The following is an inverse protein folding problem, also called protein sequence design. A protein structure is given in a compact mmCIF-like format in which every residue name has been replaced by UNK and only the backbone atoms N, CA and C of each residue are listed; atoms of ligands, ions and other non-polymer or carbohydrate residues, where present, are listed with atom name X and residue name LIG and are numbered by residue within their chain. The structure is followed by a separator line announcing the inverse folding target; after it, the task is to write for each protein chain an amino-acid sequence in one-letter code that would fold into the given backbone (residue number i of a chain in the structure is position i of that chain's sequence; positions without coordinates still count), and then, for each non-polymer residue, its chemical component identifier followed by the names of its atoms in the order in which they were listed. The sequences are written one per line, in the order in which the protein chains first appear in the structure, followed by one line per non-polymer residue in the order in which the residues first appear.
data_IF_332225888789
#
_entry.id   IF_332225888789
#
_cell.length_a   1.000
_cell.length_b   1.000
_cell.length_c   1.000
_cell.angle_alpha   90.00
_cell.angle_beta   90.00
_cell.angle_gamma   90.00
#
_symmetry.space_group_name_H-M   'P 1'
#
loop_
_entity.id
_entity.type
_entity.pdbx_description
1 polymer ?
#
# COMPACT_ATOMS: atom_id res chain seq x y z
N UNK A 1 -12.26 37.79 -14.25
CA UNK A 1 -11.59 37.55 -15.80
C UNK A 1 -12.66 36.32 -16.28
N UNK A 2 -13.61 36.72 -17.45
CA UNK A 2 -15.12 36.34 -17.04
C UNK A 2 -14.70 35.28 -18.74
N UNK A 3 -14.71 34.46 -18.77
CA UNK A 3 -15.10 33.35 -20.03
C UNK A 3 -16.09 33.21 -20.21
N UNK A 4 -15.79 33.84 -21.48
CA UNK A 4 -17.35 33.88 -22.42
C UNK A 4 -17.36 32.09 -23.28
N UNK A 5 -18.27 31.15 -23.26
CA UNK A 5 -18.31 30.38 -23.69
C UNK A 5 -19.42 30.65 -24.95
N UNK A 6 -18.78 30.84 -25.81
CA UNK A 6 -19.42 31.08 -27.63
C UNK A 6 -20.27 29.86 -27.64
N UNK A 7 -21.35 29.61 -27.60
CA UNK A 7 -22.44 28.87 -28.45
C UNK A 7 -22.22 29.32 -29.88
N UNK A 8 -22.22 28.32 -30.77
CA UNK A 8 -22.42 28.27 -31.53
C UNK A 8 -23.80 27.44 -32.51
N UNK A 9 -24.62 27.96 -32.81
CA UNK A 9 -25.77 27.64 -33.62
C UNK A 9 -25.21 27.27 -35.08
N UNK A 10 -25.92 26.68 -35.49
CA UNK A 10 -25.45 25.87 -36.78
C UNK A 10 -27.53 25.62 -37.35
N UNK A 11 -27.82 26.29 -37.94
CA UNK A 11 -29.30 26.44 -38.66
C UNK A 11 -29.03 25.13 -39.73
N UNK A 12 -30.31 24.80 -39.58
CA UNK A 12 -31.50 23.74 -40.30
C UNK A 12 -30.69 23.98 -41.98
N UNK A 13 -30.98 22.74 -42.29
CA UNK A 13 -30.89 22.42 -43.68
C UNK A 13 -31.91 21.12 -44.20
N UNK A 14 -33.35 21.36 -44.58
CA UNK A 14 -34.39 20.65 -44.99
C UNK A 14 -33.71 20.08 -46.14
N UNK A 15 -33.87 18.85 -46.30
CA UNK A 15 -34.06 18.30 -47.75
C UNK A 15 -34.56 16.56 -47.93
N UNK A 16 -35.97 17.25 -47.90
CA UNK A 16 -36.48 16.02 -48.10
C UNK A 16 -36.38 15.18 -49.77
N UNK A 17 -36.60 13.56 -49.49
CA UNK A 17 -36.65 12.79 -50.28
C UNK A 17 -37.36 11.69 -50.31
N UNK A 18 -38.43 11.18 -50.25
CA UNK A 18 -39.08 9.90 -50.55
C UNK A 18 -38.04 9.09 -50.93
N UNK A 19 -38.14 8.11 -50.25
CA UNK A 19 -37.62 6.38 -50.48
C UNK A 19 -37.97 5.25 -50.02
N UNK A 20 -39.31 5.10 -50.17
CA UNK A 20 -39.24 3.97 -49.99
C UNK A 20 -38.33 2.72 -49.95
N UNK A 21 -37.59 2.07 -48.33
CA UNK A 21 -36.90 1.16 -48.52
C UNK A 21 -37.14 0.48 -46.87
N UNK A 22 -37.53 -0.65 -47.43
CA UNK A 22 -37.76 -2.01 -46.04
C UNK A 22 -36.81 -1.70 -44.88
N UNK A 23 -37.32 -1.86 -44.04
CA UNK A 23 -36.26 -2.63 -42.52
C UNK A 23 -35.95 -3.67 -42.72
N UNK A 24 -34.62 -3.72 -43.10
CA UNK A 24 -33.53 -5.02 -42.73
C UNK A 24 -33.12 -4.62 -41.57
N UNK A 25 -33.91 -5.80 -40.29
CA UNK A 25 -33.49 -6.13 -39.22
C UNK A 25 -32.21 -6.61 -39.42
N UNK A 26 -31.68 -5.46 -38.85
CA UNK A 26 -30.20 -6.13 -38.70
C UNK A 26 -30.08 -5.82 -36.78
N UNK A 27 -30.04 -7.19 -36.65
CA UNK A 27 -29.73 -7.66 -35.15
C UNK A 27 -28.20 -6.96 -34.79
N UNK A 28 -28.16 -5.92 -34.15
CA UNK A 28 -26.67 -5.26 -34.01
C UNK A 28 -26.49 -6.13 -32.51
N UNK A 29 -26.12 -6.75 -32.33
CA UNK A 29 -25.25 -7.35 -31.02
C UNK A 29 -24.75 -6.20 -30.81
N UNK A 30 -25.60 -5.58 -29.43
CA UNK A 30 -24.67 -4.98 -28.78
C UNK A 30 -24.02 -5.24 -27.61
N UNK A 31 -22.61 -5.47 -28.15
CA UNK A 31 -21.47 -5.87 -27.19
C UNK A 31 -21.78 -4.43 -26.37
N UNK A 32 -22.31 -5.03 -24.94
CA UNK A 32 -22.23 -4.48 -23.28
C UNK A 32 -20.48 -4.27 -23.49
N UNK A 33 -19.75 -3.28 -24.19
CA UNK A 33 -18.39 -2.99 -23.46
C UNK A 33 -18.58 -2.24 -22.21
N UNK A 34 -18.37 -3.46 -20.98
CA UNK A 34 -18.31 -2.76 -19.98
C UNK A 34 -16.79 -2.55 -19.74
N UNK A 35 -17.38 -1.07 -19.62
CA UNK A 35 -15.88 -0.22 -19.36
C UNK A 35 -15.34 -0.63 -17.95
N UNK A 36 -15.14 -1.43 -17.48
CA UNK A 36 -14.35 -1.93 -16.83
C UNK A 36 -13.32 -0.90 -16.28
N UNK A 37 -13.71 0.37 -15.50
CA UNK A 37 -12.66 1.33 -14.86
C UNK A 37 -11.67 0.70 -14.08
N UNK A 38 -10.94 0.30 -14.89
CA UNK A 38 -9.91 0.16 -14.12
C UNK A 38 -8.82 1.22 -13.99
N UNK A 39 -9.53 1.26 -12.28
CA UNK A 39 -8.97 2.74 -11.55
C UNK A 39 -7.16 2.01 -11.44
N UNK A 40 -6.69 2.81 -12.65
CA UNK A 40 -4.79 2.39 -12.32
C UNK A 40 -5.20 3.10 -11.19
N UNK A 41 -4.77 2.18 -10.16
CA UNK A 41 -4.23 2.83 -8.69
C UNK A 41 -2.71 2.96 -9.00
N UNK A 42 -2.59 4.21 -8.58
CA UNK A 42 -1.14 4.61 -8.88
C UNK A 42 -0.35 4.10 -7.53
N UNK A 43 0.94 3.55 -7.93
CA UNK A 43 2.37 2.72 -7.61
C UNK A 43 3.22 3.76 -7.75
N UNK A 44 3.72 3.91 -6.39
CA UNK A 44 4.73 4.75 -6.31
C UNK A 44 5.97 3.66 -5.97
N UNK A 45 6.54 3.92 -6.88
CA UNK A 45 8.24 2.92 -6.57
C UNK A 45 9.14 3.58 -5.71
N UNK A 46 9.19 2.62 -4.29
CA UNK A 46 9.79 3.33 -3.11
C UNK A 46 11.30 2.19 -2.90
N UNK A 47 12.53 2.55 -2.92
CA UNK A 47 13.65 1.79 -2.61
C UNK A 47 14.31 2.37 -1.45
N UNK A 48 14.98 1.32 -0.56
CA UNK A 48 15.44 1.54 0.62
C UNK A 48 17.12 0.64 1.08
N UNK A 49 17.48 0.89 1.96
CA UNK A 49 18.09 0.24 2.30
C UNK A 49 18.01 -0.67 3.73
N UNK A 50 18.32 -1.54 4.14
CA UNK A 50 18.07 -2.27 5.60
C UNK A 50 18.94 -2.28 5.84
N UNK A 51 19.68 -2.28 7.45
CA UNK A 51 21.12 -2.15 7.77
C UNK A 51 20.91 -2.95 9.23
N UNK A 52 21.74 -3.11 10.01
CA UNK A 52 21.96 -3.47 11.62
C UNK A 52 23.32 -2.44 12.16
N UNK A 53 23.55 -2.59 12.90
CA UNK A 53 24.90 -2.33 13.84
C UNK A 53 26.00 -2.96 13.29
N UNK A 54 26.01 -4.03 12.86
CA UNK A 54 26.83 -4.97 12.09
C UNK A 54 26.73 -4.51 10.75
N UNK A 55 26.27 -4.41 9.99
CA UNK A 55 26.29 -3.94 8.18
C UNK A 55 24.93 -4.06 7.55
N UNK A 56 24.67 -3.97 6.64
CA UNK A 56 23.61 -4.59 5.60
C UNK A 56 23.11 -6.02 5.90
N UNK A 57 21.77 -5.56 6.13
CA UNK A 57 21.31 -7.05 6.45
C UNK A 57 20.02 -7.94 5.20
N UNK A 58 21.13 -8.88 4.71
CA UNK A 58 20.63 -9.52 3.28
C UNK A 58 19.31 -10.45 3.76
N UNK A 59 18.42 -10.54 2.71
CA UNK A 59 17.21 -11.48 2.57
C UNK A 59 16.23 -10.99 3.97
N UNK A 60 16.41 -9.69 4.37
CA UNK A 60 14.93 -8.80 5.16
C UNK A 60 14.12 -8.88 4.45
N UNK A 61 12.98 -8.97 4.83
CA UNK A 61 11.61 -9.38 4.07
C UNK A 61 10.89 -7.98 4.73
N UNK A 62 10.41 -7.47 3.57
CA UNK A 62 9.45 -5.87 3.41
C UNK A 62 8.21 -6.68 2.85
N UNK A 63 7.31 -6.31 3.24
CA UNK A 63 5.49 -6.37 2.98
C UNK A 63 5.02 -5.45 3.32
N UNK A 64 4.14 -4.60 2.35
CA UNK A 64 3.09 -4.07 2.46
C UNK A 64 2.00 -4.29 3.10
N UNK A 65 1.87 -3.88 3.85
CA UNK A 65 0.77 -4.20 4.96
C UNK A 65 -0.77 -4.40 4.15
N UNK A 66 -1.62 -5.16 4.65
CA UNK A 66 -3.12 -5.75 3.99
C UNK A 66 -2.71 -6.24 2.78
N UNK A 67 -2.01 -6.19 1.69
CA UNK A 67 -1.37 -6.84 0.87
C UNK A 67 -0.54 -8.10 0.61
N UNK A 68 -0.72 -8.66 -0.31
CA UNK A 68 0.13 -9.96 -0.76
C UNK A 68 1.91 -8.95 -1.26
N UNK A 69 1.81 -8.15 -1.39
CA UNK A 69 2.73 -7.45 -1.89
C UNK A 69 4.08 -7.42 -1.56
N UNK A 70 5.20 -8.09 -1.54
CA UNK A 70 6.52 -7.85 -0.64
C UNK A 70 8.06 -8.48 -1.56
N UNK A 71 9.24 -7.78 -0.99
CA UNK A 71 10.18 -7.93 -1.79
C UNK A 71 11.06 -8.31 -0.59
N UNK A 72 12.35 -9.03 -0.65
CA UNK A 72 13.30 -9.02 0.08
C UNK A 72 14.67 -8.20 -0.58
N UNK A 73 15.64 -7.86 0.53
CA UNK A 73 16.80 -7.01 0.75
C UNK A 73 17.76 -8.33 -0.70
N UNK A 74 18.70 -7.26 -0.76
CA UNK A 74 19.62 -7.82 -2.06
C UNK A 74 20.98 -7.93 -0.93
N UNK A 75 22.22 -8.40 -1.38
CA UNK A 75 23.34 -8.55 -0.30
C UNK A 75 24.17 -6.84 0.01
N UNK A 76 23.34 -6.13 -0.36
CA UNK A 76 23.90 -4.66 0.21
C UNK A 76 22.65 -4.01 0.57
N UNK A 77 21.71 -4.91 1.19
CA UNK A 77 20.47 -4.57 2.24
C UNK A 77 19.73 -3.86 1.57
N UNK A 78 19.94 -3.62 0.02
CA UNK A 78 19.22 -2.48 -0.65
C UNK A 78 17.52 -3.64 -1.31
N UNK A 79 16.27 -3.08 -1.44
CA UNK A 79 15.13 -3.02 -1.85
C UNK A 79 14.81 -2.29 -2.36
N UNK A 80 13.71 -2.58 -3.41
CA UNK A 80 13.01 -1.61 -4.43
C UNK A 80 11.67 -2.68 -4.91
N UNK A 81 10.22 -1.66 -4.19
CA UNK A 81 8.68 -1.84 -4.08
C UNK A 81 8.16 -1.15 -4.26
N UNK A 82 6.78 -2.02 -5.40
CA UNK A 82 6.01 -0.56 -5.87
C UNK A 82 4.94 -0.89 -4.38
N UNK A 83 4.64 0.51 -4.06
CA UNK A 83 3.27 0.24 -3.50
C UNK A 83 2.43 1.53 -3.67
N UNK A 84 1.13 2.24 -3.12
CA UNK A 84 0.45 2.90 -2.59
C UNK A 84 0.76 3.66 -1.89
N UNK A 85 0.31 5.03 -2.40
CA UNK A 85 0.87 6.46 -1.83
C UNK A 85 0.44 6.13 -0.06
N UNK A 86 0.79 6.21 0.72
CA UNK A 86 0.59 6.28 2.36
C UNK A 86 0.84 4.70 2.69
N UNK A 87 0.83 3.87 1.79
CA UNK A 87 1.04 2.21 2.48
C UNK A 87 1.94 2.28 3.80
N UNK A 88 1.51 1.31 4.45
CA UNK A 88 2.78 1.05 5.83
C UNK A 88 3.19 -0.01 5.31
N UNK A 89 4.89 0.34 4.91
CA UNK A 89 5.80 -1.41 4.80
C UNK A 89 6.02 -1.96 6.57
N UNK A 90 6.05 -3.46 6.27
CA UNK A 90 6.45 -4.15 7.62
C UNK A 90 7.51 -4.78 7.17
N UNK A 91 8.58 -4.65 7.63
CA UNK A 91 9.75 -4.92 7.59
C UNK A 91 9.93 -6.01 8.84
N UNK A 92 10.59 -7.16 8.48
CA UNK A 92 11.24 -8.54 9.50
C UNK A 92 12.06 -9.18 8.79
N UNK A 93 12.98 -9.28 9.66
CA UNK A 93 14.28 -10.54 9.72
C UNK A 93 14.43 -11.58 10.92
N UNK A 94 14.67 -12.50 10.43
CA UNK A 94 15.22 -13.40 11.80
C UNK A 94 16.00 -12.91 12.82
N UNK A 95 15.34 -13.39 14.16
CA UNK A 95 16.02 -12.55 15.52
C UNK A 95 16.24 -10.77 15.34
N UNK A 96 15.41 -9.83 14.63
CA UNK A 96 14.96 -8.78 14.87
C UNK A 96 13.85 -8.39 15.09
N UNK A 97 13.49 -6.99 15.74
CA UNK A 97 12.45 -6.58 15.95
C UNK A 97 11.88 -6.43 14.62
N UNK A 98 10.62 -6.59 14.62
CA UNK A 98 9.86 -6.51 13.54
C UNK A 98 9.60 -4.74 13.25
N UNK A 99 9.49 -3.88 12.34
CA UNK A 99 9.37 -2.21 11.62
C UNK A 99 8.37 -2.51 11.08
N UNK A 100 7.54 -1.25 11.34
CA UNK A 100 6.44 -0.55 10.48
C UNK A 100 6.86 0.76 10.51
N UNK A 101 7.14 1.18 9.05
CA UNK A 101 7.13 2.45 8.34
C UNK A 101 6.37 2.99 7.69
N UNK A 102 5.10 3.58 7.55
CA UNK A 102 4.53 4.92 6.88
C UNK A 102 5.29 5.30 5.82
N UNK A 103 4.81 4.55 4.55
CA UNK A 103 5.40 5.70 2.89
C UNK A 103 5.11 6.73 2.79
N UNK A 104 5.72 7.70 3.46
CA UNK A 104 4.70 9.11 2.65
C UNK A 104 5.05 9.76 1.57
N UNK A 105 5.96 10.89 1.48
CA UNK A 105 6.12 11.53 -0.26
C UNK A 105 7.72 11.04 -0.53
N UNK A 106 8.49 10.52 0.50
CA UNK A 106 9.64 9.64 0.19
C UNK A 106 9.59 8.80 -0.40
N UNK A 107 10.63 8.36 -1.64
CA UNK A 107 11.07 7.45 -2.58
C UNK A 107 12.15 6.61 -2.07
N UNK A 108 13.06 6.82 -0.78
CA UNK A 108 14.27 6.52 -0.29
C UNK A 108 14.06 6.63 0.95
N UNK A 109 13.97 5.24 1.61
CA UNK A 109 14.10 4.94 3.46
C UNK A 109 15.33 4.12 3.60
N UNK A 110 15.76 4.67 4.56
CA UNK A 110 16.71 3.94 5.29
C UNK A 110 16.40 3.48 6.77
N UNK A 111 16.53 2.03 7.07
CA UNK A 111 16.09 1.35 8.07
C UNK A 111 17.15 1.06 9.05
N UNK A 112 17.50 1.11 10.26
CA UNK A 112 18.31 0.76 11.23
C UNK A 112 17.25 -0.83 12.07
N UNK A 113 17.27 -2.06 11.79
CA UNK A 113 17.08 -2.62 12.54
C UNK A 113 17.59 -2.88 14.16
N UNK A 114 17.11 -3.36 15.08
CA UNK A 114 17.32 -3.89 15.80
C UNK A 114 17.57 -5.45 16.51
N UNK A 115 18.36 -6.13 16.60
CA UNK A 115 18.21 -7.53 17.03
C UNK A 115 17.20 -7.56 18.18
N UNK A 116 16.59 -8.46 18.29
CA UNK A 116 15.69 -8.95 18.72
C UNK A 116 16.12 -9.43 20.27
N UNK A 117 16.30 -8.40 21.20
CA UNK A 117 17.37 -8.62 22.44
C UNK A 117 17.01 -9.58 23.45
N UNK A 118 17.95 -10.59 23.45
CA UNK A 118 18.03 -11.22 24.60
C UNK A 118 18.74 -10.03 25.42
N UNK A 119 17.79 -9.13 26.06
CA UNK A 119 18.20 -8.44 27.18
C UNK A 119 18.03 -9.12 28.48
N UNK A 120 19.36 -9.86 28.77
CA UNK A 120 19.25 -10.67 29.54
C UNK A 120 19.64 -10.21 30.95
N UNK A 121 19.03 -8.23 30.84
CA UNK A 121 18.87 -7.31 32.10
C UNK A 121 17.43 -7.55 32.21
N UNK A 122 16.50 -7.52 31.08
CA UNK A 122 15.15 -7.18 31.76
C UNK A 122 13.93 -9.08 31.63
N UNK A 123 15.03 -9.63 32.23
CA UNK A 123 14.10 -10.64 33.62
C UNK A 123 12.44 -9.67 34.19
N UNK A 124 12.17 -9.26 33.25
CA UNK A 124 10.44 -9.44 33.99
C UNK A 124 10.58 -9.98 34.23
N UNK A 125 10.51 -10.49 35.09
CA UNK A 125 9.41 -11.22 36.56
C UNK A 125 7.93 -11.01 36.95
N UNK A 126 7.40 -10.91 35.74
CA UNK A 126 5.83 -11.56 35.85
C UNK A 126 5.82 -12.16 37.26
N UNK A 127 5.88 -11.51 38.29
CA UNK A 127 5.47 -11.98 39.50
C UNK A 127 4.07 -12.35 39.64
N UNK A 128 3.42 -13.46 39.11
CA UNK A 128 2.28 -13.94 39.27
C UNK A 128 2.11 -14.50 40.95
N UNK A 129 1.28 -13.54 41.44
CA UNK A 129 0.78 -13.46 42.70
C UNK A 129 1.89 -13.15 43.66
N UNK A 130 1.11 -11.45 43.76
CA UNK A 130 0.73 -10.88 45.28
C UNK A 130 -0.14 -11.23 45.84
N UNK A 131 0.46 -12.24 46.29
CA UNK A 131 -0.41 -12.68 47.76
C UNK A 131 -0.12 -11.30 48.78
N UNK A 132 -1.39 -10.33 49.04
CA UNK A 132 -1.38 -9.91 50.25
C UNK A 132 -1.51 -10.20 51.39
N UNK A 133 -0.34 -11.12 52.07
CA UNK A 133 -0.50 -11.59 53.38
C UNK A 133 -1.42 -9.68 54.30
N UNK A 134 -2.36 -9.90 54.37
CA UNK A 134 -2.74 -9.72 55.18
C UNK A 134 -2.23 -10.04 56.76
N UNK A 135 -1.12 -8.88 57.34
CA UNK A 135 -0.93 -8.88 59.07
C UNK A 135 -2.21 -9.00 59.54
N UNK A 136 -2.68 -10.43 59.74
CA UNK A 136 -2.86 -10.66 61.13
C UNK A 136 -2.53 -9.88 62.55
N UNK A 137 -3.65 -8.84 62.60
CA UNK A 137 -3.02 -8.59 63.98
C UNK A 137 -3.66 -8.78 65.22
N UNK A 138 -2.56 -9.72 65.39
CA UNK A 138 -2.81 -10.51 67.23
C UNK A 138 -3.03 -9.15 68.33
N UNK A 139 -3.79 -9.11 68.68
CA UNK A 139 -4.32 -8.73 70.28
C UNK A 139 -3.64 -9.29 71.39
#
# INVERSE_FOLDING_TARGET
MKLYFKQTTILMGMCSTLGMYAPEVQASNGEANSLIATSVQQTKKVTGNISDSMGPLIGATIKEKGTGNGVVTDLDGNFSINVKPGATLVISYVGYNTKEIVVGNQTNIKVSMEEEGHSLNDVVVIGYGTQRKEAVKVL
#
